data_IF_428553993358
#
_entry.id   IF_428553993358
#
_cell.length_a   1.000
_cell.length_b   1.000
_cell.length_c   1.000
_cell.angle_alpha   90.00
_cell.angle_beta   90.00
_cell.angle_gamma   90.00
#
_symmetry.space_group_name_H-M   'P 1'
#
loop_
_entity.id
_entity.type
_entity.pdbx_description
1 polymer ?
#
# COMPACT_ATOMS: atom_id res chain seq x y z
N UNK A 1 -2.92 24.93 28.91
CA UNK A 1 -3.60 23.62 27.95
C UNK A 1 -2.25 23.76 26.53
N UNK A 2 -1.01 23.99 26.39
CA UNK A 2 -0.02 24.00 25.07
C UNK A 2 -0.43 23.45 24.14
N UNK A 3 -1.15 23.82 23.28
CA UNK A 3 -1.54 23.22 21.83
C UNK A 3 -0.45 23.25 21.44
N UNK A 4 0.65 22.25 20.49
CA UNK A 4 1.57 22.17 20.17
C UNK A 4 0.59 22.34 18.86
N UNK A 5 1.67 22.77 17.64
CA UNK A 5 0.96 23.54 16.47
C UNK A 5 1.44 22.25 15.35
N UNK A 6 1.05 21.21 15.60
CA UNK A 6 0.75 19.69 14.69
C UNK A 6 1.39 20.68 13.32
N UNK A 7 2.65 20.12 12.79
CA UNK A 7 3.39 20.27 11.65
C UNK A 7 2.97 19.61 10.70
N UNK A 8 1.61 20.21 10.13
CA UNK A 8 0.87 19.92 8.79
C UNK A 8 2.22 19.53 7.93
N UNK A 9 2.72 18.73 7.84
CA UNK A 9 3.74 17.96 6.35
C UNK A 9 2.34 17.64 5.28
N UNK A 10 2.22 18.46 4.38
CA UNK A 10 1.32 17.96 3.67
C UNK A 10 1.10 16.46 3.49
N UNK A 11 0.32 15.80 3.71
CA UNK A 11 0.41 14.52 3.69
C UNK A 11 0.43 13.64 1.95
N UNK A 12 -0.08 14.66 0.98
CA UNK A 12 0.04 14.45 -0.53
C UNK A 12 1.49 14.41 -0.94
N UNK A 13 2.71 15.53 -0.40
CA UNK A 13 4.11 15.20 -0.39
C UNK A 13 4.52 14.37 -0.73
N UNK A 14 4.34 13.40 -2.19
CA UNK A 14 5.28 12.39 -2.34
C UNK A 14 6.94 13.03 -2.40
N UNK A 15 7.46 12.24 -1.63
CA UNK A 15 9.21 12.22 -1.72
C UNK A 15 9.39 11.31 -2.39
N UNK A 16 10.14 10.94 -3.49
CA UNK A 16 11.18 10.12 -3.98
C UNK A 16 12.67 9.65 -3.15
N UNK A 17 13.05 9.72 -2.52
CA UNK A 17 13.85 8.85 -1.63
C UNK A 17 14.00 8.28 -2.36
N UNK A 18 15.50 7.52 -1.94
CA UNK A 18 16.20 5.92 -2.23
C UNK A 18 15.02 5.50 -1.59
N UNK A 19 14.74 5.67 -0.34
CA UNK A 19 13.81 4.44 0.79
C UNK A 19 12.11 4.71 0.12
N UNK A 20 11.74 5.46 -0.38
CA UNK A 20 10.32 5.20 -1.13
C UNK A 20 10.69 4.44 -2.17
N UNK A 21 11.61 4.84 -2.95
CA UNK A 21 11.87 4.08 -4.54
C UNK A 21 12.60 2.53 -4.28
N UNK A 22 12.61 2.28 -3.50
CA UNK A 22 13.16 0.71 -2.92
C UNK A 22 11.55 0.12 -2.59
N UNK A 23 11.19 0.86 -1.39
CA UNK A 23 9.58 0.80 -0.81
C UNK A 23 9.14 0.01 -1.98
N UNK A 24 8.83 0.71 -2.88
CA UNK A 24 7.77 -0.02 -3.87
C UNK A 24 8.03 -1.41 -4.66
N UNK A 25 8.95 -1.89 -5.08
CA UNK A 25 9.16 -2.72 -5.24
C UNK A 25 9.37 -4.25 -3.90
N UNK A 26 9.71 -3.60 -3.37
CA UNK A 26 9.85 -4.80 -1.95
C UNK A 26 8.38 -5.27 -1.72
N UNK A 27 7.78 -3.97 -1.82
CA UNK A 27 5.58 -4.26 -1.40
C UNK A 27 5.24 -4.94 -1.97
N UNK A 28 5.66 -4.43 -3.58
CA UNK A 28 4.91 -5.27 -4.34
C UNK A 28 5.65 -6.79 -4.37
N UNK A 29 6.67 -7.90 -4.19
CA UNK A 29 7.17 -8.41 -4.03
C UNK A 29 6.92 -8.93 -2.30
N UNK A 30 5.80 -8.76 -1.53
CA UNK A 30 5.61 -8.59 -0.24
C UNK A 30 4.05 -9.11 -0.67
N UNK A 31 3.39 -8.48 -1.39
CA UNK A 31 2.44 -8.90 -1.85
C UNK A 31 2.13 -10.32 -2.78
N UNK A 32 3.11 -10.29 -3.68
CA UNK A 32 3.22 -11.55 -4.26
C UNK A 32 3.62 -12.92 -3.06
N UNK A 33 4.23 -12.88 -2.30
CA UNK A 33 4.67 -13.76 -1.54
C UNK A 33 3.24 -13.96 -0.74
N UNK A 34 2.77 -12.83 -0.10
CA UNK A 34 1.37 -13.19 0.85
C UNK A 34 -0.03 -13.48 -0.13
N UNK A 35 -0.27 -13.25 -1.27
CA UNK A 35 -0.99 -13.56 -2.08
C UNK A 35 -0.68 -15.02 -2.43
N UNK A 36 0.43 -15.49 -2.34
CA UNK A 36 1.00 -17.22 -2.71
C UNK A 36 0.86 -17.52 -1.49
N UNK A 37 0.79 -17.37 -0.16
CA UNK A 37 0.71 -18.21 0.61
C UNK A 37 -0.89 -18.06 1.36
N UNK A 38 -1.56 -17.04 0.56
CA UNK A 38 -3.13 -17.05 0.92
C UNK A 38 -3.60 -18.36 0.02
N UNK A 39 -3.12 -18.31 -1.25
CA UNK A 39 -3.42 -19.26 -2.33
C UNK A 39 -3.05 -20.47 -1.57
N UNK A 40 -2.23 -21.02 -1.24
CA UNK A 40 -1.58 -22.08 -1.22
C UNK A 40 -2.29 -22.64 -0.07
N UNK A 41 -1.86 -21.73 0.89
CA UNK A 41 -3.22 -22.16 2.53
C UNK A 41 -4.80 -22.17 2.38
N UNK A 42 -5.12 -22.01 0.84
CA UNK A 42 -6.71 -21.76 0.67
C UNK A 42 -7.08 -20.74 1.35
N UNK A 43 -6.84 -19.54 2.29
CA UNK A 43 -6.94 -18.71 3.25
C UNK A 43 -8.19 -17.65 2.36
N UNK A 44 -9.49 -17.46 2.66
CA UNK A 44 -10.68 -16.22 2.28
C UNK A 44 -9.70 -15.20 2.69
N UNK A 45 -8.91 -14.98 2.93
CA UNK A 45 -8.07 -13.50 2.57
C UNK A 45 -7.41 -13.03 1.93
N UNK A 46 -7.56 -11.80 1.30
CA UNK A 46 -6.91 -11.00 0.27
C UNK A 46 -6.31 -10.43 0.72
N UNK A 47 -4.87 -10.98 1.12
CA UNK A 47 -3.35 -11.07 1.46
C UNK A 47 -2.51 -10.18 0.77
N UNK A 48 -3.01 -10.52 -0.81
CA UNK A 48 -2.12 -9.77 -1.73
C UNK A 48 -1.79 -8.20 -1.35
N UNK A 49 -2.80 -7.08 -0.78
CA UNK A 49 -2.56 -5.82 -0.81
C UNK A 49 -1.58 -5.64 0.72
N UNK A 50 -0.73 -6.87 1.28
CA UNK A 50 -0.10 -6.12 2.69
C UNK A 50 0.82 -5.22 2.31
N UNK A 51 1.46 -5.68 1.15
CA UNK A 51 2.89 -4.28 0.85
C UNK A 51 2.20 -3.11 0.62
N UNK A 52 1.36 -3.27 -0.14
CA UNK A 52 0.62 -1.90 -0.26
C UNK A 52 -0.10 -1.17 0.95
N UNK A 53 -0.50 -1.64 1.98
CA UNK A 53 -0.60 -1.26 3.29
C UNK A 53 0.63 -0.70 3.99
N UNK A 54 1.70 -1.36 3.62
CA UNK A 54 2.93 -0.98 4.18
C UNK A 54 3.47 0.31 3.68
N UNK A 55 3.47 -0.09 2.50
CA UNK A 55 3.92 0.90 1.58
C UNK A 55 3.12 2.38 1.57
N UNK A 56 1.73 2.25 1.66
CA UNK A 56 0.90 3.67 2.26
C UNK A 56 1.53 3.83 3.76
N UNK A 57 1.79 3.44 4.69
CA UNK A 57 2.04 3.70 6.19
C UNK A 57 3.22 4.25 6.42
N UNK A 58 4.49 3.73 5.39
CA UNK A 58 6.07 4.35 5.31
C UNK A 58 6.01 5.30 4.71
N UNK A 59 5.39 5.05 3.36
CA UNK A 59 5.53 6.27 2.22
C UNK A 59 4.93 7.23 1.64
N UNK A 60 3.95 6.72 2.63
CA UNK A 60 2.69 8.04 2.21
C UNK A 60 1.48 7.09 1.16
N UNK A 61 0.14 7.78 1.09
CA UNK A 61 -0.97 7.69 0.45
C UNK A 61 -0.10 7.31 -0.97
N UNK A 62 0.46 8.14 -1.95
CA UNK A 62 0.63 8.21 -3.17
C UNK A 62 1.37 6.74 -3.35
N UNK A 63 2.41 6.71 -2.43
CA UNK A 63 3.25 5.71 -2.55
C UNK A 63 2.98 4.15 -2.80
N UNK A 64 1.75 3.85 -2.20
CA UNK A 64 1.42 2.67 -1.86
C UNK A 64 0.21 2.53 -2.56
N UNK A 65 -0.47 3.44 -3.42
CA UNK A 65 -1.22 3.89 -4.51
C UNK A 65 -0.72 2.79 -5.67
N UNK A 66 0.62 3.35 -5.94
CA UNK A 66 1.70 3.33 -6.92
C UNK A 66 1.83 1.79 -6.82
N UNK A 67 2.48 1.24 -5.54
CA UNK A 67 2.98 -0.43 -5.36
C UNK A 67 1.81 -0.96 -5.44
N UNK A 68 0.14 -0.71 -5.42
CA UNK A 68 -0.60 -1.57 -5.48
C UNK A 68 -1.39 -1.58 -6.73
N UNK A 69 -1.22 -0.54 -7.57
CA UNK A 69 -1.68 -0.25 -8.98
C UNK A 69 -0.71 -1.18 -9.22
N UNK A 70 0.21 -1.12 -9.61
CA UNK A 70 1.55 -1.96 -10.09
C UNK A 70 1.37 -3.28 -9.79
N UNK A 71 1.38 -4.31 -8.56
CA UNK A 71 1.13 -5.49 -8.35
C UNK A 71 0.25 -6.11 -9.02
N UNK A 72 -1.34 -5.13 -8.97
CA UNK A 72 -2.63 -5.81 -9.56
C UNK A 72 -2.45 -5.83 -11.35
N UNK A 73 -1.91 -4.70 -11.64
CA UNK A 73 -1.37 -4.74 -13.33
C UNK A 73 -0.31 -6.23 -13.62
N UNK A 74 0.92 -6.17 -12.74
CA UNK A 74 1.66 -7.23 -12.99
C UNK A 74 0.93 -8.51 -12.88
N UNK A 75 -0.02 -8.51 -12.06
CA UNK A 75 -1.16 -10.13 -11.93
C UNK A 75 -1.87 -9.98 -12.97
N UNK A 76 -2.53 -8.99 -13.40
CA UNK A 76 -3.10 -8.79 -14.57
C UNK A 76 -2.48 -10.10 -15.69
N UNK A 77 -1.65 -9.47 -15.48
CA UNK A 77 -0.32 -9.93 -17.26
C UNK A 77 -0.48 -11.21 -16.67
N UNK A 78 0.38 -11.52 -15.90
CA UNK A 78 0.86 -12.89 -15.79
C UNK A 78 -0.09 -14.04 -15.12
N UNK A 79 -1.42 -13.62 -14.46
CA UNK A 79 -2.46 -14.65 -13.82
C UNK A 79 -3.69 -14.40 -14.27
N UNK A 80 -4.30 -13.41 -14.16
CA UNK A 80 -5.63 -13.44 -14.59
C UNK A 80 -6.11 -12.12 -14.95
N UNK A 81 -6.50 -11.54 -16.31
CA UNK A 81 -7.05 -10.29 -16.70
C UNK A 81 -8.07 -9.56 -15.72
N UNK A 82 -8.53 -9.74 -14.70
CA UNK A 82 -9.43 -9.69 -13.94
C UNK A 82 -8.75 -8.99 -12.95
N UNK A 83 -7.53 -9.23 -12.47
CA UNK A 83 -6.51 -8.59 -11.57
C UNK A 83 -5.94 -7.12 -11.99
N UNK A 84 -6.42 -7.03 -13.09
CA UNK A 84 -6.34 -5.73 -13.80
C UNK A 84 -7.04 -4.42 -13.08
N UNK A 85 -8.47 -5.35 -12.76
CA UNK A 85 -9.46 -4.52 -12.98
C UNK A 85 -9.20 -3.82 -10.99
N UNK A 86 -8.66 -5.59 -10.33
CA UNK A 86 -8.66 -4.85 -8.96
C UNK A 86 -7.99 -3.92 -8.44
N UNK A 87 -7.29 -3.34 -9.41
CA UNK A 87 -5.67 -2.27 -9.50
C UNK A 87 -6.23 -1.20 -9.21
N UNK A 88 -7.52 -0.59 -9.29
CA UNK A 88 -8.79 0.24 -8.62
C UNK A 88 -8.71 0.57 -7.20
N UNK A 89 -9.01 -0.97 -6.76
CA UNK A 89 -9.64 -0.78 -5.08
C UNK A 89 -7.93 -0.90 -4.56
N UNK A 90 -6.70 -1.29 -4.93
CA UNK A 90 -5.88 -1.34 -4.68
C UNK A 90 -4.92 0.35 -4.50
N UNK A 91 -5.41 1.06 -5.56
CA UNK A 91 -5.12 2.10 -5.35
C UNK A 91 -5.92 3.25 -4.31
N UNK A 92 -7.32 2.34 -3.92
CA UNK A 92 -8.16 3.12 -2.91
C UNK A 92 -7.58 2.83 -1.89
N UNK A 93 -7.28 1.05 -1.73
CA UNK A 93 -6.44 0.97 -0.28
C UNK A 93 -5.45 1.87 -0.05
N UNK A 94 -4.85 1.91 -1.41
CA UNK A 94 -3.24 3.16 -0.77
C UNK A 94 -3.78 4.16 -0.47
N UNK A 95 -4.60 4.44 -0.75
CA UNK A 95 -5.06 6.16 -0.67
C UNK A 95 -5.64 6.21 1.37
N UNK A 96 -6.50 5.37 1.35
CA UNK A 96 -7.31 5.08 2.30
C UNK A 96 -6.37 4.76 3.54
N UNK A 97 -5.72 3.75 3.65
CA UNK A 97 -4.68 3.63 4.69
C UNK A 97 -3.66 4.87 4.87
N UNK A 98 -2.89 5.00 3.97
CA UNK A 98 -1.60 6.16 4.00
C UNK A 98 -2.85 7.85 4.63
N UNK A 99 -3.88 7.69 4.41
CA UNK A 99 -4.74 8.85 4.83
C UNK A 99 -4.83 8.49 6.59
N UNK A 100 -5.95 7.49 6.60
CA UNK A 100 -5.77 7.03 8.11
C UNK A 100 -4.50 7.01 8.92
N UNK A 101 -3.67 6.42 8.37
CA UNK A 101 -2.42 6.15 9.21
C UNK A 101 -1.49 8.08 9.47
N UNK A 102 -2.22 8.75 8.62
CA UNK A 102 -1.61 10.57 8.62
C UNK A 102 -2.94 10.66 9.65
N UNK A 103 -3.68 10.20 9.84
CA UNK A 103 -4.80 10.85 10.64
C UNK A 103 -4.01 10.14 12.10
N UNK A 104 -3.40 9.44 12.27
CA UNK A 104 -2.69 9.12 13.84
C UNK A 104 -3.68 7.11 13.87
N UNK A 105 -4.25 7.27 13.10
CA UNK A 105 -5.35 5.99 13.53
C UNK A 105 -5.00 4.40 13.92
N UNK A 106 -3.51 4.35 13.83
CA UNK A 106 -2.72 3.08 13.68
C UNK A 106 -1.16 3.81 15.22
N UNK A 107 -1.67 4.88 15.78
CA UNK A 107 -0.64 5.36 17.18
C UNK A 107 -1.35 4.88 18.22
N UNK A 108 -2.14 3.77 18.40
CA UNK A 108 -2.13 3.03 19.60
C UNK A 108 -2.00 1.72 19.97
N UNK A 109 -1.06 1.25 18.98
CA UNK A 109 -0.34 0.00 19.52
C UNK A 109 0.61 0.07 20.20
#
# INVERSE_FOLDING_TARGET
MKTEPIHRTSMWKFKLSAATMTLIPAAVGINYVAKALAEGLKLPVWLGSLGTFLASMLAGPVAGAISGFINNVIYGLTLSPISTVYAITSIGIGIAVGVLHAKGWFSSA
#
